data_IF_337862459029
#
_entry.id   IF_337862459029
#
_cell.length_a   1.000
_cell.length_b   1.000
_cell.length_c   1.000
_cell.angle_alpha   90.00
_cell.angle_beta   90.00
_cell.angle_gamma   90.00
#
_symmetry.space_group_name_H-M   'P 1'
#
loop_
_entity.id
_entity.type
_entity.pdbx_description
1 polymer ?
#
# COMPACT_ATOMS: atom_id res chain seq x y z
N UNK A 1 -29.69 8.60 -3.50
CA UNK A 1 -28.74 8.59 -1.88
C UNK A 1 -28.60 7.20 -1.23
N UNK A 2 -27.28 7.64 -0.59
CA UNK A 2 -27.15 6.73 0.38
C UNK A 2 -27.41 6.55 1.47
N UNK A 3 -27.88 5.22 2.31
CA UNK A 3 -28.62 4.90 3.36
C UNK A 3 -27.60 5.24 4.70
N UNK A 4 -28.24 6.03 5.52
CA UNK A 4 -26.96 5.92 6.67
C UNK A 4 -26.85 5.04 7.39
N UNK A 5 -25.67 4.66 7.48
CA UNK A 5 -25.15 3.52 7.69
C UNK A 5 -24.29 3.82 9.49
N UNK A 6 -24.88 2.92 10.31
CA UNK A 6 -24.55 2.87 11.81
C UNK A 6 -23.26 1.96 12.03
N UNK A 7 -22.54 3.00 12.63
CA UNK A 7 -21.02 2.18 12.51
C UNK A 7 -21.09 2.09 14.32
N UNK A 8 -20.33 0.81 14.61
CA UNK A 8 -20.41 0.62 15.77
C UNK A 8 -18.99 0.91 16.08
N UNK A 9 -18.51 2.25 16.68
CA UNK A 9 -16.94 1.92 17.36
C UNK A 9 -16.56 1.22 18.82
N UNK A 10 -15.16 0.74 19.40
CA UNK A 10 -15.01 -0.02 20.52
C UNK A 10 -14.88 1.70 21.19
N UNK A 11 -15.39 1.50 22.74
CA UNK A 11 -15.12 2.87 23.63
C UNK A 11 -13.93 3.17 23.57
N UNK A 12 -12.77 2.73 23.19
CA UNK A 12 -10.99 3.16 22.84
C UNK A 12 -11.26 4.25 21.65
N UNK A 13 -11.94 3.78 20.37
CA UNK A 13 -11.85 4.42 18.88
C UNK A 13 -12.70 5.65 19.83
N UNK A 14 -14.07 5.51 20.15
CA UNK A 14 -15.16 6.64 20.09
C UNK A 14 -14.26 7.74 21.14
N UNK A 15 -13.40 7.28 22.10
CA UNK A 15 -12.24 8.14 22.96
C UNK A 15 -11.38 8.71 22.09
N UNK A 16 -10.85 8.00 21.34
CA UNK A 16 -9.79 8.61 20.50
C UNK A 16 -10.27 9.34 19.27
N UNK A 17 -11.56 9.14 18.74
CA UNK A 17 -11.94 10.15 17.93
C UNK A 17 -12.35 11.29 18.61
N UNK A 18 -13.03 11.38 19.41
CA UNK A 18 -13.44 12.92 20.20
C UNK A 18 -12.47 13.51 20.98
N UNK A 19 -11.06 12.97 21.17
CA UNK A 19 -9.73 13.48 21.34
C UNK A 19 -9.29 14.35 20.04
N UNK A 20 -9.22 13.94 19.21
CA UNK A 20 -9.42 14.37 17.77
C UNK A 20 -9.87 15.40 17.25
N UNK A 21 -11.42 15.52 17.18
CA UNK A 21 -12.16 16.79 17.89
C UNK A 21 -11.95 17.64 18.22
N UNK A 22 -11.83 17.52 19.64
CA UNK A 22 -11.79 18.58 20.76
C UNK A 22 -10.39 19.16 20.44
N UNK A 23 -9.33 18.42 19.44
CA UNK A 23 -8.03 19.13 19.49
C UNK A 23 -8.50 19.96 17.99
N UNK A 24 -9.40 20.04 17.31
CA UNK A 24 -9.73 20.88 16.25
C UNK A 24 -9.44 20.47 15.06
N UNK A 25 -8.61 18.63 14.75
CA UNK A 25 -8.77 18.50 13.47
C UNK A 25 -9.77 17.83 12.89
N UNK A 26 -10.73 17.77 13.13
CA UNK A 26 -11.64 17.25 12.69
C UNK A 26 -13.35 18.14 13.37
N UNK A 27 -14.36 18.66 12.73
CA UNK A 27 -15.04 19.51 13.14
C UNK A 27 -16.35 18.46 13.72
N UNK A 28 -16.43 17.35 13.65
CA UNK A 28 -17.70 16.16 14.44
C UNK A 28 -16.57 14.37 13.91
N UNK A 29 -16.52 13.64 15.20
CA UNK A 29 -16.90 12.50 14.50
C UNK A 29 -17.16 11.59 13.68
N UNK A 30 -18.00 12.24 12.73
CA UNK A 30 -18.18 11.52 11.78
C UNK A 30 -17.12 12.05 10.44
N UNK A 31 -16.93 13.47 10.39
CA UNK A 31 -15.78 13.79 9.71
C UNK A 31 -14.86 12.81 10.26
N UNK A 32 -14.25 12.68 11.53
CA UNK A 32 -13.09 11.66 11.79
C UNK A 32 -13.15 10.20 11.43
N UNK A 33 -14.70 9.69 11.11
CA UNK A 33 -15.19 8.30 10.83
C UNK A 33 -14.90 8.44 9.27
N UNK A 34 -15.19 9.29 8.67
CA UNK A 34 -15.24 9.46 7.23
C UNK A 34 -13.48 9.60 6.47
N UNK A 35 -12.71 10.22 7.77
CA UNK A 35 -11.17 10.09 7.32
C UNK A 35 -10.75 8.72 7.29
N UNK A 36 -11.36 8.12 8.82
CA UNK A 36 -10.03 7.17 8.71
C UNK A 36 -10.29 5.76 7.78
N UNK A 37 -11.70 5.92 7.28
CA UNK A 37 -12.61 5.09 6.12
C UNK A 37 -11.70 5.10 5.06
N UNK A 38 -11.51 6.36 4.17
CA UNK A 38 -10.83 6.64 3.23
C UNK A 38 -9.55 6.29 3.27
N UNK A 39 -8.61 6.51 4.43
CA UNK A 39 -7.52 5.98 4.64
C UNK A 39 -7.32 4.39 4.37
N UNK A 40 -8.21 3.94 5.18
CA UNK A 40 -7.91 2.49 5.16
C UNK A 40 -8.74 1.66 3.99
N UNK A 41 -9.24 2.68 2.70
CA UNK A 41 -9.68 2.53 1.59
C UNK A 41 -8.16 2.35 0.73
N UNK A 42 -7.56 3.71 0.96
CA UNK A 42 -6.13 4.37 0.00
C UNK A 42 -5.24 2.93 0.80
N UNK A 43 -5.24 2.45 1.97
CA UNK A 43 -4.03 1.47 2.13
C UNK A 43 -4.54 -0.03 1.56
N UNK A 44 -5.79 -0.19 1.42
CA UNK A 44 -6.46 -1.83 1.21
C UNK A 44 -5.86 -1.42 -0.59
N UNK A 45 -6.05 -0.41 -1.40
CA UNK A 45 -5.92 0.36 -2.95
C UNK A 45 -4.69 -0.36 -3.06
N UNK A 46 -3.47 0.35 -1.81
CA UNK A 46 -1.97 0.47 -2.12
C UNK A 46 -1.38 -1.19 -2.02
N UNK A 47 -1.96 -1.71 -1.20
CA UNK A 47 -1.69 -3.64 -1.09
C UNK A 47 -2.26 -4.10 -2.08
N UNK A 48 -3.62 -3.88 -2.72
CA UNK A 48 -4.03 -4.81 -3.90
C UNK A 48 -2.85 -4.13 -4.93
N UNK A 49 -2.49 -3.37 -5.25
CA UNK A 49 -1.50 -2.80 -6.51
C UNK A 49 -0.11 -3.38 -5.96
N UNK A 50 0.31 -3.57 -5.09
CA UNK A 50 1.24 -3.82 -4.69
C UNK A 50 1.54 -5.67 -5.06
N UNK A 51 0.34 -6.36 -4.59
CA UNK A 51 0.19 -7.59 -4.91
C UNK A 51 0.07 -8.27 -6.50
N UNK A 52 -0.36 -6.96 -7.09
CA UNK A 52 -0.99 -7.01 -8.74
C UNK A 52 0.57 -7.17 -9.17
N UNK A 53 1.42 -6.04 -9.03
CA UNK A 53 2.68 -5.59 -9.55
C UNK A 53 3.76 -6.97 -9.59
N UNK A 54 3.37 -7.78 -7.90
CA UNK A 54 4.71 -8.49 -7.47
C UNK A 54 4.08 -9.96 -8.60
N UNK A 55 2.82 -10.13 -8.83
CA UNK A 55 2.17 -11.34 -9.38
C UNK A 55 2.87 -10.94 -10.61
N UNK A 56 3.16 -9.91 -11.02
CA UNK A 56 3.22 -9.44 -12.64
C UNK A 56 4.54 -10.21 -12.79
N UNK A 57 5.24 -9.85 -11.34
CA UNK A 57 7.05 -9.79 -11.94
C UNK A 57 7.24 -11.14 -11.62
N UNK A 58 6.64 -12.29 -10.71
CA UNK A 58 6.80 -13.45 -10.73
C UNK A 58 6.06 -13.88 -12.02
N UNK A 59 5.49 -13.79 -12.83
CA UNK A 59 4.83 -14.11 -14.08
C UNK A 59 5.95 -13.91 -14.64
N UNK A 60 6.24 -12.79 -15.44
CA UNK A 60 7.89 -12.64 -16.14
C UNK A 60 8.82 -13.44 -15.85
N UNK A 61 8.95 -13.65 -14.52
CA UNK A 61 10.26 -14.01 -14.14
C UNK A 61 9.94 -15.86 -14.56
N UNK A 62 8.78 -16.16 -14.05
CA UNK A 62 8.30 -17.59 -14.92
C UNK A 62 8.28 -17.74 -16.10
N UNK A 63 8.23 -16.73 -16.70
CA UNK A 63 7.93 -16.84 -18.40
C UNK A 63 9.52 -16.99 -18.92
N UNK A 64 10.48 -16.35 -17.87
CA UNK A 64 11.95 -16.38 -18.33
C UNK A 64 12.49 -17.52 -18.01
N UNK A 65 13.68 -17.80 -18.97
CA UNK A 65 14.50 -19.00 -18.88
C UNK A 65 15.22 -18.65 -17.74
N UNK A 66 15.16 -19.23 -16.77
CA UNK A 66 16.20 -18.80 -15.70
C UNK A 66 17.89 -20.16 -15.84
N UNK A 67 18.29 -19.11 -15.26
CA UNK A 67 19.67 -19.20 -15.74
C UNK A 67 20.57 -19.12 -14.14
N UNK A 68 21.09 -20.43 -13.87
CA UNK A 68 22.28 -19.98 -12.78
C UNK A 68 23.35 -19.64 -12.89
N UNK A 69 23.63 -17.78 -12.71
CA UNK A 69 24.45 -17.42 -12.25
C UNK A 69 25.10 -17.19 -11.47
N UNK A 70 26.10 -17.19 -11.41
CA UNK A 70 26.91 -17.11 -9.46
C UNK A 70 27.31 -15.31 -9.37
N UNK A 71 27.05 -14.76 -8.56
CA UNK A 71 27.25 -13.68 -8.22
C UNK A 71 28.23 -12.38 -8.49
N UNK A 72 29.02 -13.09 -8.77
CA UNK A 72 30.55 -12.69 -9.42
C UNK A 72 30.28 -12.39 -10.97
N UNK A 73 29.49 -13.40 -11.62
CA UNK A 73 29.38 -13.58 -13.11
C UNK A 73 27.98 -12.21 -12.99
N UNK A 74 26.86 -11.93 -12.06
CA UNK A 74 25.70 -11.51 -12.11
C UNK A 74 26.44 -9.87 -11.98
N UNK A 75 27.63 -9.85 -11.30
CA UNK A 75 28.50 -8.41 -11.09
C UNK A 75 28.80 -8.67 -12.35
N UNK A 76 29.60 -8.97 -13.08
CA UNK A 76 29.71 -8.56 -14.43
C UNK A 76 29.24 -8.04 -15.06
N UNK A 77 28.06 -9.28 -15.57
CA UNK A 77 27.18 -8.65 -16.56
C UNK A 77 26.70 -7.55 -16.37
N UNK A 78 26.03 -6.69 -14.89
CA UNK A 78 25.73 -5.85 -14.94
C UNK A 78 26.69 -4.32 -15.31
N UNK A 79 27.51 -4.74 -14.69
CA UNK A 79 29.03 -3.86 -14.96
C UNK A 79 29.37 -3.84 -16.74
N UNK A 80 28.84 -4.85 -17.56
CA UNK A 80 29.33 -4.65 -18.99
C UNK A 80 28.00 -3.97 -19.35
N UNK A 81 26.80 -4.14 -18.80
CA UNK A 81 25.55 -3.77 -19.58
C UNK A 81 25.51 -2.35 -18.92
N UNK A 82 26.25 -1.51 -18.29
CA UNK A 82 26.46 -0.02 -17.78
C UNK A 82 27.21 0.59 -18.74
N UNK A 83 27.87 -0.42 -19.06
CA UNK A 83 29.16 0.23 -19.73
C UNK A 83 29.01 0.47 -21.60
N UNK A 84 27.78 -0.06 -21.67
CA UNK A 84 27.54 -0.34 -23.42
C UNK A 84 25.90 0.38 -23.56
N UNK A 85 25.69 0.97 -22.96
CA UNK A 85 24.47 1.99 -22.94
C UNK A 85 25.15 3.41 -22.92
N UNK A 86 26.17 3.65 -23.01
CA UNK A 86 26.41 5.17 -22.98
C UNK A 86 26.92 5.67 -24.94
#
# INVERSE_FOLDING_TARGET
MSDPVKVHLSPDDARFAAALVAAGKYSTLEEAAKAAFRMLREEQTRSDAVRDELQALFAEMDAGVGQEVSNEDFAELVRRAARSGG
#
